data_IF_036941557493
#
_entry.id   IF_036941557493
#
_cell.length_a   1.000
_cell.length_b   1.000
_cell.length_c   1.000
_cell.angle_alpha   90.00
_cell.angle_beta   90.00
_cell.angle_gamma   90.00
#
_symmetry.space_group_name_H-M   'P 1'
#
loop_
_entity.id
_entity.type
_entity.pdbx_description
1 polymer ?
#
# COMPACT_ATOMS: atom_id res chain seq x y z
N UNK A 1 8.91 -50.51 -21.55
CA UNK A 1 9.40 -49.59 -20.62
C UNK A 1 8.30 -49.29 -19.66
N UNK A 2 8.91 -49.98 -18.22
CA UNK A 2 8.11 -50.93 -17.08
C UNK A 2 7.70 -49.84 -16.01
N UNK A 3 6.61 -49.21 -15.67
CA UNK A 3 5.64 -49.24 -14.99
C UNK A 3 6.20 -49.09 -13.63
N UNK A 4 7.55 -49.17 -12.84
CA UNK A 4 8.01 -49.11 -11.75
C UNK A 4 9.37 -48.14 -12.54
N UNK A 5 9.83 -48.10 -13.18
CA UNK A 5 10.46 -46.93 -14.03
C UNK A 5 10.24 -45.20 -13.91
N UNK A 6 8.85 -45.55 -14.08
CA UNK A 6 8.04 -44.38 -14.53
C UNK A 6 8.13 -43.10 -13.26
N UNK A 7 7.27 -44.33 -12.07
CA UNK A 7 6.98 -43.84 -11.00
C UNK A 7 8.08 -42.48 -10.37
N UNK A 8 9.47 -43.55 -10.69
CA UNK A 8 10.94 -42.93 -10.21
C UNK A 8 11.11 -41.42 -10.74
N UNK A 9 10.72 -41.33 -12.23
CA UNK A 9 10.58 -40.49 -12.81
C UNK A 9 10.74 -39.33 -12.01
N UNK A 10 8.57 -39.65 -11.56
CA UNK A 10 8.06 -38.68 -11.29
C UNK A 10 8.80 -37.98 -9.49
N UNK A 11 9.60 -38.68 -8.93
CA UNK A 11 9.88 -38.51 -7.65
C UNK A 11 10.90 -37.33 -7.45
N UNK A 12 11.95 -37.52 -8.40
CA UNK A 12 13.01 -36.51 -8.41
C UNK A 12 12.41 -35.56 -8.93
N UNK A 13 11.64 -34.64 -9.44
CA UNK A 13 10.97 -33.56 -10.16
C UNK A 13 10.02 -32.26 -9.33
N UNK A 14 9.87 -33.01 -7.51
CA UNK A 14 9.14 -31.86 -7.61
C UNK A 14 9.48 -31.48 -5.90
N UNK A 15 10.90 -31.15 -6.40
CA UNK A 15 11.60 -30.33 -4.65
C UNK A 15 11.99 -29.36 -4.88
N UNK A 16 11.73 -28.57 -6.33
CA UNK A 16 12.04 -27.31 -6.92
C UNK A 16 11.13 -26.43 -6.80
N UNK A 17 10.92 -25.54 -6.05
CA UNK A 17 9.98 -24.26 -6.05
C UNK A 17 8.81 -24.22 -5.14
N UNK A 18 9.43 -24.03 -3.79
CA UNK A 18 8.02 -23.40 -2.91
C UNK A 18 9.00 -22.75 -1.73
N UNK A 19 9.96 -21.62 -1.87
CA UNK A 19 10.20 -20.73 -1.42
C UNK A 19 9.75 -19.53 -1.41
N UNK A 20 8.86 -19.16 -1.97
CA UNK A 20 8.30 -17.87 -2.48
C UNK A 20 7.36 -17.54 -1.47
N UNK A 21 7.07 -18.13 -0.48
CA UNK A 21 6.41 -17.34 1.15
C UNK A 21 7.26 -16.76 1.91
N UNK A 22 6.80 -15.10 2.22
CA UNK A 22 7.35 -13.88 2.64
C UNK A 22 6.37 -13.77 3.47
N UNK A 23 6.57 -13.07 4.46
CA UNK A 23 6.12 -12.59 6.38
C UNK A 23 5.41 -10.98 5.90
N UNK A 24 4.42 -10.86 6.11
CA UNK A 24 3.66 -9.92 6.19
C UNK A 24 4.78 -9.07 7.53
N UNK A 25 5.19 -7.23 7.28
CA UNK A 25 5.87 -7.03 8.09
C UNK A 25 5.10 -6.89 9.64
N UNK A 26 4.31 -6.35 9.71
CA UNK A 26 3.53 -5.89 10.93
C UNK A 26 2.45 -7.46 11.18
N UNK A 27 2.02 -8.28 10.55
CA UNK A 27 1.31 -9.21 10.93
C UNK A 27 1.62 -10.60 10.85
N UNK A 28 3.12 -10.90 10.91
CA UNK A 28 3.86 -11.91 10.52
C UNK A 28 3.12 -12.85 9.61
N UNK A 29 2.24 -12.69 8.71
CA UNK A 29 1.32 -13.41 8.60
C UNK A 29 2.47 -14.13 6.51
N UNK A 30 1.94 -15.50 7.03
CA UNK A 30 2.75 -16.12 5.07
C UNK A 30 1.53 -15.59 3.90
N UNK A 31 2.82 -14.87 3.24
CA UNK A 31 2.08 -14.21 2.26
C UNK A 31 2.82 -15.09 1.22
N UNK A 32 1.89 -15.30 -0.42
CA UNK A 32 2.36 -15.78 -1.46
C UNK A 32 2.93 -14.92 -2.06
N UNK A 33 4.01 -14.63 -2.38
CA UNK A 33 4.72 -13.68 -3.15
C UNK A 33 4.65 -14.03 -4.81
N UNK A 34 3.18 -13.91 -5.31
CA UNK A 34 3.44 -13.76 -6.85
C UNK A 34 3.69 -13.00 -8.16
N UNK A 35 3.99 -11.88 -7.36
CA UNK A 35 3.93 -10.26 -8.11
C UNK A 35 5.40 -9.71 -7.35
N UNK A 36 6.20 -9.24 -7.72
CA UNK A 36 7.55 -8.04 -6.93
C UNK A 36 6.68 -6.92 -6.52
N UNK A 37 7.29 -6.60 -5.35
CA UNK A 37 6.85 -5.08 -4.77
C UNK A 37 6.99 -3.61 -5.89
N UNK A 38 8.38 -4.11 -6.38
CA UNK A 38 8.47 -3.01 -7.43
C UNK A 38 7.59 -3.00 -8.84
N UNK A 39 6.94 -4.33 -9.01
CA UNK A 39 5.67 -3.91 -10.51
C UNK A 39 4.57 -3.68 -9.62
N UNK A 40 3.92 -4.30 -8.53
CA UNK A 40 2.85 -3.87 -7.86
C UNK A 40 2.99 -2.18 -7.89
N UNK A 41 4.03 -1.56 -7.32
CA UNK A 41 4.26 0.17 -7.09
C UNK A 41 4.09 0.62 -8.39
N UNK A 42 4.76 -0.23 -9.22
CA UNK A 42 4.99 0.40 -10.96
C UNK A 42 3.19 0.79 -11.42
N UNK A 43 2.99 -0.63 -11.24
CA UNK A 43 1.14 -0.32 -11.48
C UNK A 43 0.45 0.41 -10.70
N UNK A 44 0.53 0.43 -9.64
CA UNK A 44 0.17 1.10 -8.18
C UNK A 44 0.27 2.99 -9.05
N UNK A 45 1.27 3.31 -9.51
CA UNK A 45 2.14 4.62 -9.83
C UNK A 45 1.01 4.66 -11.17
N UNK A 46 0.89 4.04 -12.07
CA UNK A 46 0.51 3.90 -13.46
C UNK A 46 -1.34 4.61 -13.11
N UNK A 47 -1.74 3.57 -12.36
CA UNK A 47 -3.61 3.98 -12.38
C UNK A 47 -3.34 5.19 -10.89
N UNK A 48 -2.80 5.70 -10.79
CA UNK A 48 -2.47 6.66 -9.84
C UNK A 48 -2.12 8.16 -10.53
N UNK A 49 -1.26 7.92 -12.19
CA UNK A 49 -1.48 8.85 -12.62
C UNK A 49 -2.81 9.58 -13.76
N UNK A 50 -3.57 7.79 -14.55
CA UNK A 50 -4.79 8.06 -14.47
C UNK A 50 -5.59 8.68 -13.91
N UNK A 51 -6.11 8.45 -12.58
CA UNK A 51 -6.76 9.01 -11.73
C UNK A 51 -6.83 10.26 -11.65
N UNK A 52 -5.48 10.79 -11.58
CA UNK A 52 -4.98 12.68 -11.77
C UNK A 52 -5.42 13.51 -13.06
N UNK A 53 -5.46 12.15 -14.13
CA UNK A 53 -5.99 12.66 -15.42
C UNK A 53 -7.74 12.80 -15.77
N UNK A 54 -7.84 12.01 -14.92
CA UNK A 54 -9.35 11.70 -15.16
C UNK A 54 -10.63 12.56 -14.24
N UNK A 55 -9.89 12.71 -13.03
CA UNK A 55 -10.61 13.13 -11.84
C UNK A 55 -9.99 14.73 -11.78
N UNK A 56 -10.84 15.62 -11.40
CA UNK A 56 -10.84 16.92 -11.08
C UNK A 56 -9.98 17.05 -9.85
N UNK A 57 -8.99 17.54 -9.68
CA UNK A 57 -7.99 18.36 -8.41
C UNK A 57 -8.94 19.49 -7.60
N UNK A 58 -8.77 19.05 -6.13
CA UNK A 58 -9.83 20.51 -5.77
C UNK A 58 -8.14 21.54 -5.64
N UNK A 59 -9.24 23.03 -5.77
CA UNK A 59 -8.22 24.09 -5.41
C UNK A 59 -7.59 24.34 -4.25
N UNK A 60 -8.17 23.79 -3.23
CA UNK A 60 -8.18 24.09 -1.90
C UNK A 60 -6.72 23.66 -1.29
N UNK A 61 -5.66 24.60 -1.81
CA UNK A 61 -4.30 24.12 -1.55
C UNK A 61 -4.21 23.94 0.28
N UNK A 62 -5.43 24.96 1.27
CA UNK A 62 -4.79 25.00 2.54
C UNK A 62 -5.18 23.28 2.93
N UNK A 63 -6.67 22.65 2.87
CA UNK A 63 -6.51 21.36 2.88
C UNK A 63 -5.63 20.18 2.18
N UNK A 64 -4.94 20.85 0.84
CA UNK A 64 -3.94 19.69 0.76
C UNK A 64 -2.74 19.67 1.29
N UNK A 65 -2.52 20.80 1.84
CA UNK A 65 -1.09 21.26 2.37
C UNK A 65 -0.89 20.21 3.95
N UNK A 66 -2.26 20.68 4.55
CA UNK A 66 -3.32 20.08 5.69
C UNK A 66 -2.72 18.61 5.89
N UNK A 67 -3.07 17.82 4.56
CA UNK A 67 -2.90 16.42 3.82
C UNK A 67 -1.62 15.87 3.66
N UNK A 68 -0.48 16.68 3.19
CA UNK A 68 0.79 16.42 3.27
C UNK A 68 1.39 16.25 4.24
N UNK A 69 1.46 17.69 5.23
CA UNK A 69 1.68 17.62 6.65
C UNK A 69 1.27 16.38 7.47
N UNK A 70 0.13 15.69 7.36
CA UNK A 70 -0.27 14.46 8.20
C UNK A 70 0.56 13.33 7.66
N UNK A 71 0.55 13.74 6.17
CA UNK A 71 0.81 11.85 5.53
C UNK A 71 2.44 12.26 6.13
N UNK A 72 3.37 13.29 6.11
CA UNK A 72 4.80 13.74 6.33
C UNK A 72 4.63 13.09 8.08
N UNK A 73 3.92 13.40 9.33
CA UNK A 73 4.22 13.08 10.33
C UNK A 73 3.75 11.49 10.69
N UNK A 74 2.90 10.38 9.83
CA UNK A 74 3.08 9.05 9.76
C UNK A 74 3.96 8.58 9.03
N UNK A 75 4.56 8.66 7.47
CA UNK A 75 5.75 8.57 7.41
C UNK A 75 6.69 8.11 8.44
N UNK A 76 7.10 9.65 8.95
CA UNK A 76 8.24 9.69 10.12
C UNK A 76 7.73 8.67 11.26
N UNK A 77 6.72 8.52 11.38
CA UNK A 77 6.60 7.48 12.81
C UNK A 77 6.20 6.18 12.29
N UNK A 78 6.67 5.81 10.59
CA UNK A 78 6.20 4.33 10.52
C UNK A 78 7.84 4.21 10.86
N UNK A 79 8.63 5.49 9.64
CA UNK A 79 10.44 4.76 9.71
C UNK A 79 10.67 4.88 11.35
N UNK A 80 10.35 5.40 12.42
CA UNK A 80 10.62 5.33 13.72
C UNK A 80 10.21 4.19 14.48
N UNK A 81 9.43 4.17 14.22
CA UNK A 81 8.41 2.09 14.25
C UNK A 81 9.83 1.45 14.16
N UNK A 82 9.54 1.37 12.73
CA UNK A 82 10.76 0.11 12.18
C UNK A 82 12.39 0.54 12.64
N UNK A 83 12.87 1.29 12.61
CA UNK A 83 14.08 1.75 13.24
C UNK A 83 14.25 1.10 14.73
N UNK A 84 13.13 1.42 15.62
CA UNK A 84 13.04 0.69 16.73
C UNK A 84 12.84 -0.30 16.93
N UNK A 85 12.50 -0.89 16.13
CA UNK A 85 12.01 -2.36 16.15
C UNK A 85 12.99 -3.30 15.70
N UNK A 86 14.33 -2.55 14.88
CA UNK A 86 15.14 -3.10 14.38
C UNK A 86 15.00 -4.30 13.22
N UNK A 87 13.99 -4.00 12.76
CA UNK A 87 13.34 -4.57 11.20
C UNK A 87 13.55 -3.24 10.22
N UNK A 88 13.11 -4.04 9.22
CA UNK A 88 13.35 -3.13 7.46
C UNK A 88 12.23 -2.97 7.26
N UNK A 89 11.98 -1.44 7.46
CA UNK A 89 11.07 -0.56 7.06
C UNK A 89 10.20 -1.47 5.41
N UNK A 90 9.56 -1.40 5.68
CA UNK A 90 9.01 -2.06 3.96
C UNK A 90 8.13 -0.80 3.21
N UNK A 91 8.56 0.83 3.53
CA UNK A 91 8.53 2.06 2.72
C UNK A 91 9.48 2.58 2.26
N UNK A 92 10.51 1.73 2.55
CA UNK A 92 11.70 2.59 1.87
C UNK A 92 11.88 2.74 0.72
N UNK A 93 11.18 2.37 -0.02
CA UNK A 93 10.78 2.14 -1.71
C UNK A 93 9.66 2.75 -2.26
N UNK A 94 8.87 3.55 -1.43
CA UNK A 94 7.52 4.09 -1.30
C UNK A 94 8.22 5.65 -1.70
N UNK A 95 7.61 6.13 -3.23
CA UNK A 95 7.48 7.23 -3.60
C UNK A 95 6.03 8.27 -3.13
N UNK A 96 6.42 8.64 -2.00
CA UNK A 96 4.88 9.26 -1.33
C UNK A 96 4.74 10.40 -1.92
N UNK A 97 3.12 10.14 -2.44
CA UNK A 97 2.53 11.39 -2.79
C UNK A 97 0.91 11.50 -2.90
N UNK A 98 0.61 12.61 -2.29
CA UNK A 98 -0.93 13.30 -1.46
C UNK A 98 -1.62 14.02 -2.87
N UNK A 99 -2.70 13.64 -2.63
CA UNK A 99 -3.47 14.31 -3.67
C UNK A 99 -5.01 14.66 -3.20
N UNK A 100 -5.54 15.86 -3.37
CA UNK A 100 -7.06 16.05 -3.06
C UNK A 100 -7.98 16.18 -4.40
N UNK A 101 -9.03 15.52 -4.21
CA UNK A 101 -10.02 15.29 -5.42
C UNK A 101 -11.08 15.97 -4.82
N UNK A 102 -11.74 17.22 -6.02
CA UNK A 102 -12.85 17.35 -5.61
C UNK A 102 -14.13 17.36 -6.18
N UNK A 103 -14.94 16.22 -5.28
CA UNK A 103 -15.52 15.09 -5.00
C UNK A 103 -16.37 15.07 -3.80
N UNK A 104 -17.35 16.05 -3.32
CA UNK A 104 -17.94 16.24 -2.18
C UNK A 104 -18.78 14.69 -1.85
N UNK A 105 -19.56 14.51 -3.32
CA UNK A 105 -20.18 13.30 -3.26
C UNK A 105 -19.43 11.84 -2.47
N UNK A 106 -18.32 11.70 -2.49
CA UNK A 106 -17.36 10.71 -2.18
C UNK A 106 -16.40 10.85 -1.04
N UNK A 107 -17.40 10.29 0.33
CA UNK A 107 -16.85 9.92 1.47
C UNK A 107 -15.65 9.04 1.87
N UNK A 108 -14.52 8.98 1.11
CA UNK A 108 -13.67 8.35 1.07
C UNK A 108 -12.20 8.72 1.36
N UNK A 109 -10.86 8.10 1.25
CA UNK A 109 -9.71 8.52 1.46
C UNK A 109 -9.41 7.16 0.69
N UNK A 110 -8.02 6.46 0.35
CA UNK A 110 -7.48 5.76 -0.10
C UNK A 110 -5.96 5.73 -0.09
N UNK A 111 -5.04 4.63 0.38
CA UNK A 111 -3.30 4.73 -0.33
C UNK A 111 -3.13 3.51 -0.58
N UNK A 112 -2.58 3.38 -1.77
CA UNK A 112 -2.27 1.98 -2.89
C UNK A 112 -0.76 2.05 -2.34
N UNK A 113 -0.03 0.79 -2.91
CA UNK A 113 0.90 0.21 -2.80
C UNK A 113 1.84 1.49 -3.53
N UNK A 114 3.27 1.86 -2.76
CA UNK A 114 4.13 2.44 -2.82
C UNK A 114 3.83 4.20 -2.62
N UNK A 115 2.86 4.17 -1.63
CA UNK A 115 2.83 5.50 -1.28
C UNK A 115 1.62 6.39 -2.07
N UNK A 116 1.04 6.01 -3.25
CA UNK A 116 0.45 7.18 -3.29
C UNK A 116 -1.42 7.28 -3.06
N UNK A 117 -1.35 8.12 -2.26
CA UNK A 117 -2.46 8.43 -1.15
C UNK A 117 -3.54 9.57 -2.40
N UNK A 118 -5.06 9.56 -1.88
CA UNK A 118 -5.93 10.40 -2.74
C UNK A 118 -6.68 10.44 -1.62
N UNK A 119 -7.26 11.77 -1.25
CA UNK A 119 -8.50 12.04 -0.14
C UNK A 119 -9.32 13.16 -1.27
N UNK A 120 -10.59 12.59 -0.82
CA UNK A 120 -11.80 13.15 -1.31
C UNK A 120 -11.99 14.21 -0.93
N UNK A 121 -12.90 15.43 -1.47
CA UNK A 121 -13.44 16.68 -0.38
C UNK A 121 -14.27 16.50 0.64
N UNK A 122 -15.14 15.48 0.27
CA UNK A 122 -16.55 14.88 0.64
C UNK A 122 -15.86 14.25 2.11
N UNK A 123 -14.43 13.96 2.53
CA UNK A 123 -14.35 12.83 3.66
C UNK A 123 -14.35 14.61 4.73
N UNK A 124 -13.42 15.27 4.35
CA UNK A 124 -13.12 16.49 5.17
C UNK A 124 -14.69 16.83 6.14
N UNK A 125 -15.81 16.51 5.52
CA UNK A 125 -17.01 16.83 6.22
C UNK A 125 -17.36 16.31 7.25
N UNK A 126 -16.70 15.26 6.96
CA UNK A 126 -17.03 13.75 7.89
C UNK A 126 -16.17 13.94 9.01
N UNK A 127 -14.49 14.25 8.66
CA UNK A 127 -13.48 13.75 9.49
C UNK A 127 -12.96 14.91 10.67
N UNK A 128 -14.46 16.26 10.26
CA UNK A 128 -14.14 17.77 11.46
C UNK A 128 -13.39 18.45 11.75
N UNK A 129 -11.62 17.44 11.70
CA UNK A 129 -10.88 17.87 12.18
C UNK A 129 -9.76 17.37 11.99
N UNK A 130 -8.39 18.01 12.00
CA UNK A 130 -7.13 17.28 11.76
C UNK A 130 -7.24 15.71 12.32
N UNK A 131 -7.54 15.76 13.49
CA UNK A 131 -7.17 14.54 14.14
C UNK A 131 -8.33 13.44 13.78
N UNK A 132 -8.92 13.86 13.31
CA UNK A 132 -10.35 12.52 12.46
C UNK A 132 -9.57 12.41 10.88
N UNK A 133 -9.17 13.24 10.32
CA UNK A 133 -8.41 13.10 8.97
C UNK A 133 -7.19 12.31 9.09
N UNK A 134 -6.17 12.54 9.64
CA UNK A 134 -5.06 11.65 10.28
C UNK A 134 -5.67 10.45 11.03
N UNK A 135 -6.61 9.90 11.39
CA UNK A 135 -7.10 8.80 11.86
C UNK A 135 -7.71 8.08 10.74
N UNK A 136 -8.03 8.82 9.91
CA UNK A 136 -8.93 7.96 8.71
C UNK A 136 -7.04 7.55 7.65
N UNK A 137 -6.30 9.05 7.46
CA UNK A 137 -5.19 8.41 6.30
C UNK A 137 -4.67 7.66 7.00
N UNK A 138 -3.98 7.40 8.34
CA UNK A 138 -3.16 6.42 8.77
C UNK A 138 -3.73 5.12 8.80
N UNK A 139 -5.10 4.74 8.84
CA UNK A 139 -6.03 3.35 8.91
C UNK A 139 -5.22 3.25 7.29
N UNK A 140 -5.40 3.72 5.92
CA UNK A 140 -5.52 3.79 4.39
C UNK A 140 -4.09 3.54 4.57
N UNK A 141 -3.22 4.38 5.12
CA UNK A 141 -1.84 3.98 4.90
C UNK A 141 -0.84 2.61 5.75
N UNK A 142 -1.74 1.83 6.88
CA UNK A 142 -1.60 1.19 7.64
C UNK A 142 -1.90 0.00 6.53
N UNK A 143 -2.86 -0.27 5.69
CA UNK A 143 -3.33 -1.61 4.99
C UNK A 143 -2.15 -0.97 4.15
N UNK A 144 -1.49 0.07 3.51
CA UNK A 144 -0.97 -0.36 2.33
C UNK A 144 0.85 -0.59 2.81
N UNK A 145 1.04 -0.52 3.74
CA UNK A 145 2.23 -1.03 4.57
C UNK A 145 2.08 -2.33 5.46
N UNK A 146 0.81 -3.15 6.03
CA UNK A 146 0.68 -4.23 5.62
C UNK A 146 0.40 -4.93 4.83
N UNK A 147 0.77 -4.14 3.73
CA UNK A 147 0.35 -5.15 1.78
C UNK A 147 -0.67 -5.81 1.58
N UNK A 148 -1.82 -5.61 2.62
CA UNK A 148 -3.01 -6.21 2.50
C UNK A 148 -3.79 -6.10 1.38
N UNK A 149 -3.41 -5.36 0.21
CA UNK A 149 -3.63 -5.17 -1.35
C UNK A 149 -2.96 -6.66 -2.16
N UNK A 150 -2.28 -7.25 -1.37
CA UNK A 150 -1.40 -8.59 -1.96
C UNK A 150 -2.45 -9.40 -1.82
N UNK A 151 -3.37 -9.63 -0.45
CA UNK A 151 -4.03 -10.68 -0.13
C UNK A 151 -5.69 -10.95 -0.95
N UNK A 152 -6.04 -9.96 -1.94
CA UNK A 152 -7.13 -10.03 -2.16
C UNK A 152 -6.89 -10.82 -3.60
#
# INVERSE_FOLDING_TARGET
MNRRKFLHLFSSGCLIGLHSCTTAPITERRQLKLISESKLNAQAKAIYEKIKKKEKMSDDEASLNQIKEIGKKIEDSISEYFSRANISDPTLNFDWEYILIDNKKVKNAWCMPGGKIAVYTGILEITKNINGLASVMGHEIAHAVAKHSVER
#
